data_IF_638067301824
#
_entry.id   IF_638067301824
#
_cell.length_a   1.000
_cell.length_b   1.000
_cell.length_c   1.000
_cell.angle_alpha   90.00
_cell.angle_beta   90.00
_cell.angle_gamma   90.00
#
_symmetry.space_group_name_H-M   'P 1'
#
loop_
_entity.id
_entity.type
_entity.pdbx_description
1 polymer ?
#
# COMPACT_ATOMS: atom_id res chain seq x y z
N UNK A 1 -11.38 6.48 20.80
CA UNK A 1 -10.83 7.90 19.78
C UNK A 1 -12.19 8.44 19.47
N UNK A 2 -12.64 8.88 20.47
CA UNK A 2 -14.20 8.94 20.00
C UNK A 2 -14.31 10.83 19.52
N UNK A 3 -14.23 11.22 18.02
CA UNK A 3 -14.99 12.35 17.27
C UNK A 3 -13.02 12.78 17.17
N UNK A 4 -11.93 12.10 17.39
CA UNK A 4 -10.48 12.95 17.23
C UNK A 4 -10.43 12.82 16.04
N UNK A 5 -9.88 13.61 15.37
CA UNK A 5 -9.43 13.92 14.09
C UNK A 5 -8.14 13.53 13.95
N UNK A 6 -7.87 12.02 12.63
CA UNK A 6 -6.81 10.84 12.79
C UNK A 6 -6.62 11.69 11.53
N UNK A 7 -5.03 11.78 11.19
CA UNK A 7 -4.28 11.49 10.04
C UNK A 7 -3.43 10.07 9.80
N UNK A 8 -3.55 9.76 8.54
CA UNK A 8 -2.80 8.77 8.50
C UNK A 8 -1.67 9.10 7.56
N UNK A 9 -0.03 8.57 8.09
CA UNK A 9 1.04 8.83 7.18
C UNK A 9 1.48 7.27 6.99
N UNK A 10 1.78 7.25 5.43
CA UNK A 10 2.26 5.84 5.13
C UNK A 10 3.57 5.66 4.40
N UNK A 11 4.20 4.87 5.17
CA UNK A 11 5.95 4.50 4.07
C UNK A 11 5.35 3.27 3.83
N UNK A 12 5.35 3.30 2.34
CA UNK A 12 5.29 1.59 2.26
C UNK A 12 5.88 1.51 0.52
N UNK A 13 6.23 -0.23 0.44
CA UNK A 13 6.37 0.10 -1.13
C UNK A 13 5.34 -0.71 -1.46
N UNK A 14 4.26 -0.96 -1.42
CA UNK A 14 3.00 -1.26 -2.28
C UNK A 14 2.47 -1.85 -1.15
N UNK A 15 0.91 -2.30 -1.64
CA UNK A 15 -0.07 -2.87 -0.68
C UNK A 15 -0.29 -2.06 0.67
N UNK A 16 -0.23 -0.55 0.32
CA UNK A 16 -0.69 0.53 0.99
C UNK A 16 -2.19 0.63 1.03
N UNK A 17 -2.74 1.09 -0.06
CA UNK A 17 -4.29 0.67 -0.41
C UNK A 17 -5.32 -0.25 0.37
N UNK A 18 -4.94 -1.17 0.45
CA UNK A 18 -5.21 -2.53 1.01
C UNK A 18 -5.25 -2.10 2.27
N UNK A 19 -4.19 -1.77 3.33
CA UNK A 19 -3.56 -1.70 4.31
C UNK A 19 -4.98 -0.39 5.02
N UNK A 20 -4.82 0.60 4.46
CA UNK A 20 -5.13 1.88 4.45
C UNK A 20 -6.74 1.94 4.53
N UNK A 21 -7.37 1.00 3.95
CA UNK A 21 -8.87 0.55 3.99
C UNK A 21 -9.08 -0.22 5.41
N UNK A 22 -8.00 -0.88 5.86
CA UNK A 22 -8.22 -1.69 7.03
C UNK A 22 -8.12 -0.96 8.30
N UNK A 23 -7.07 0.42 8.23
CA UNK A 23 -6.98 1.46 8.62
C UNK A 23 -8.42 2.28 9.07
N UNK A 24 -8.77 2.70 7.59
CA UNK A 24 -9.95 3.36 7.98
C UNK A 24 -11.15 2.59 8.80
N UNK A 25 -11.67 1.41 8.10
CA UNK A 25 -12.36 0.47 9.42
C UNK A 25 -12.28 0.59 10.58
N UNK A 26 -11.07 0.12 10.75
CA UNK A 26 -10.54 0.16 12.63
C UNK A 26 -10.66 1.71 12.92
N UNK A 27 -10.15 2.70 12.37
CA UNK A 27 -11.09 4.07 13.18
C UNK A 27 -12.13 4.32 13.18
N UNK A 28 -12.81 3.86 12.52
CA UNK A 28 -14.46 4.14 11.89
C UNK A 28 -14.88 3.51 13.38
N UNK A 29 -14.64 1.96 13.71
CA UNK A 29 -15.54 1.22 14.53
C UNK A 29 -14.87 1.31 16.23
N UNK A 30 -13.79 2.65 16.10
CA UNK A 30 -13.44 3.44 17.60
C UNK A 30 -13.87 4.78 17.48
N UNK A 31 -14.94 4.78 16.91
CA UNK A 31 -15.61 6.28 16.48
C UNK A 31 -14.47 7.88 16.09
N UNK A 32 -13.34 7.70 15.67
CA UNK A 32 -12.32 8.26 15.42
C UNK A 32 -12.60 8.53 13.48
N UNK A 33 -12.43 9.86 13.60
CA UNK A 33 -12.23 10.59 12.37
C UNK A 33 -11.01 10.55 11.42
N UNK A 34 -11.40 9.96 10.63
CA UNK A 34 -10.37 10.08 9.56
C UNK A 34 -10.13 11.65 8.65
N UNK A 35 -9.39 12.10 8.70
CA UNK A 35 -9.50 13.86 8.20
C UNK A 35 -8.35 13.72 7.01
N UNK A 36 -7.59 12.56 7.34
CA UNK A 36 -6.60 13.06 5.79
C UNK A 36 -5.41 12.06 5.88
N UNK A 37 -5.02 11.60 4.32
CA UNK A 37 -4.42 10.09 4.28
C UNK A 37 -2.70 11.12 3.62
N UNK A 38 -2.02 10.49 3.79
CA UNK A 38 -0.55 10.91 3.73
C UNK A 38 0.12 9.49 3.05
N UNK A 39 0.39 8.71 1.33
CA UNK A 39 0.76 7.30 1.31
C UNK A 39 2.27 8.32 0.42
N UNK A 40 3.25 7.69 1.22
CA UNK A 40 4.58 7.91 0.51
C UNK A 40 4.82 6.44 -0.07
N UNK A 41 5.04 5.91 -1.28
CA UNK A 41 5.59 4.49 -1.63
C UNK A 41 6.77 4.89 -2.88
N UNK A 42 6.94 3.46 -2.74
CA UNK A 42 8.49 3.08 -3.65
C UNK A 42 7.77 3.26 -5.19
N UNK A 43 8.16 4.48 -5.86
CA UNK A 43 7.69 4.91 -7.50
C UNK A 43 8.25 4.23 -8.77
N UNK A 44 9.66 3.09 -7.97
CA UNK A 44 10.03 2.33 -9.13
C UNK A 44 8.82 0.90 -9.78
N UNK A 45 9.67 0.57 -10.49
CA UNK A 45 9.12 -0.66 -11.58
C UNK A 45 8.92 -1.89 -10.77
N UNK A 46 7.45 -2.58 -10.39
CA UNK A 46 7.23 -3.10 -9.23
C UNK A 46 8.22 -4.54 -9.31
N UNK A 47 8.37 -5.28 -10.62
CA UNK A 47 9.49 -6.34 -10.16
C UNK A 47 10.75 -6.32 -10.07
N UNK A 48 11.34 -5.08 -10.05
CA UNK A 48 12.66 -4.11 -9.51
C UNK A 48 12.79 -4.14 -8.35
N UNK A 49 11.67 -3.66 -7.70
CA UNK A 49 11.67 -2.84 -6.40
C UNK A 49 11.32 -4.66 -5.33
N UNK A 50 10.75 -5.50 -6.13
CA UNK A 50 11.17 -6.53 -5.27
C UNK A 50 12.53 -7.19 -5.53
N UNK A 51 13.17 -7.08 -6.63
CA UNK A 51 15.15 -7.42 -6.07
C UNK A 51 15.26 -6.71 -5.34
N UNK A 52 14.72 -5.07 -5.21
CA UNK A 52 15.87 -4.46 -4.17
C UNK A 52 15.61 -4.42 -2.92
N UNK A 53 14.12 -5.04 -2.54
CA UNK A 53 13.61 -5.02 -1.33
C UNK A 53 14.39 -6.47 -0.54
N UNK A 54 14.50 -7.55 -1.45
CA UNK A 54 14.56 -8.86 -0.70
C UNK A 54 16.13 -8.59 -0.88
N UNK A 55 17.18 -7.94 -1.73
CA UNK A 55 18.23 -7.88 -1.42
C UNK A 55 18.88 -6.73 -0.02
N UNK A 56 17.95 -5.96 0.12
CA UNK A 56 18.01 -5.27 1.33
C UNK A 56 17.64 -5.65 2.64
N UNK A 57 16.44 -6.99 2.92
CA UNK A 57 15.96 -8.12 3.90
C UNK A 57 17.15 -8.97 4.09
N UNK A 58 17.81 -9.61 3.08
CA UNK A 58 18.87 -10.40 3.51
C UNK A 58 20.42 -9.60 3.39
N UNK A 59 20.53 -8.13 3.38
CA UNK A 59 22.07 -7.84 3.38
C UNK A 59 21.85 -6.59 4.60
N UNK A 60 20.72 -6.34 5.12
CA UNK A 60 20.33 -5.01 6.19
C UNK A 60 20.93 -3.41 5.83
N UNK A 61 21.21 -3.66 3.70
CA UNK A 61 21.83 -3.16 2.91
C UNK A 61 20.78 -2.13 2.44
N UNK A 62 20.45 -0.87 2.72
CA UNK A 62 19.51 0.03 1.67
C UNK A 62 20.76 1.08 1.17
N UNK A 63 21.11 0.35 -0.14
CA UNK A 63 21.74 0.74 -1.14
C UNK A 63 21.37 0.46 -2.72
N UNK A 64 22.59 1.41 -3.44
CA UNK A 64 22.16 0.29 -5.23
C UNK A 64 22.83 -0.90 -5.22
N UNK A 65 21.98 -2.15 -5.02
CA UNK A 65 22.32 -3.46 -5.60
C UNK A 65 22.75 -3.20 -7.07
N UNK A 66 24.10 -3.90 -6.91
CA UNK A 66 25.22 -3.89 -8.09
C UNK A 66 25.10 -2.17 -8.64
N UNK A 67 25.25 -1.10 -7.94
CA UNK A 67 25.34 -0.20 -8.63
C UNK A 67 24.54 0.66 -9.92
N UNK A 68 23.30 -0.57 -10.17
CA UNK A 68 22.47 -0.09 -10.94
C UNK A 68 21.20 -0.04 -10.85
N UNK A 69 20.92 -0.94 -10.04
CA UNK A 69 19.23 -1.24 -9.29
C UNK A 69 18.74 -0.14 -8.65
N UNK A 70 17.92 0.45 -8.65
CA UNK A 70 17.03 1.94 -7.52
C UNK A 70 17.56 1.68 -5.98
N UNK A 71 17.61 2.30 -5.46
CA UNK A 71 17.46 2.02 -3.65
C UNK A 71 16.00 1.64 -3.40
N UNK A 72 16.10 0.84 -2.29
CA UNK A 72 14.63 0.19 -2.20
C UNK A 72 13.95 1.04 -1.35
N UNK A 73 12.64 0.84 -1.20
CA UNK A 73 11.51 1.44 -0.34
C UNK A 73 11.22 3.03 -0.69
N UNK A 74 10.66 3.36 -0.13
CA UNK A 74 10.48 5.24 -0.42
C UNK A 74 11.76 6.29 -0.71
N UNK A 75 11.75 6.79 -1.37
CA UNK A 75 12.99 7.99 -2.04
C UNK A 75 13.00 8.67 -0.48
N UNK A 76 14.57 9.29 -0.53
CA UNK A 76 14.98 10.14 0.24
C UNK A 76 14.67 11.22 -0.03
N UNK A 77 14.39 11.63 -1.43
CA UNK A 77 13.60 12.80 -1.60
C UNK A 77 12.26 13.16 -1.32
N UNK A 78 11.08 12.16 -1.56
CA UNK A 78 9.84 11.89 -0.94
C UNK A 78 9.61 12.04 0.46
N UNK A 79 10.93 11.55 0.90
CA UNK A 79 10.68 11.72 2.73
C UNK A 79 11.09 12.97 3.03
N UNK A 80 12.24 14.02 2.17
CA UNK A 80 12.21 15.46 2.25
C UNK A 80 11.35 16.24 2.30
N UNK A 81 11.01 16.02 0.80
CA UNK A 81 9.47 16.82 0.39
C UNK A 81 8.24 16.82 1.03
N UNK A 82 8.01 15.52 2.23
CA UNK A 82 6.98 15.17 2.92
C UNK A 82 6.75 16.62 3.75
N UNK A 83 7.82 17.34 3.87
CA UNK A 83 7.62 18.76 4.67
C UNK A 83 6.27 19.61 3.79
N UNK A 84 6.13 19.10 2.59
CA UNK A 84 5.32 20.06 1.98
C UNK A 84 3.94 19.76 2.83
N UNK A 85 3.99 18.89 3.16
CA UNK A 85 2.58 18.09 4.08
C UNK A 85 2.12 19.17 5.16
N UNK A 86 3.08 19.75 6.17
CA UNK A 86 2.81 20.12 7.33
C UNK A 86 2.13 21.83 6.95
N UNK A 87 2.62 22.42 5.86
CA UNK A 87 1.41 23.62 6.56
C UNK A 87 0.20 23.34 6.33
N UNK A 88 -0.24 22.78 5.49
CA UNK A 88 -2.63 22.59 5.33
C UNK A 88 -2.35 21.67 7.11
N UNK A 89 -1.66 20.98 7.25
CA UNK A 89 -2.06 20.33 8.70
C UNK A 89 -2.08 21.20 9.92
N UNK A 90 -0.60 22.30 10.01
CA UNK A 90 -0.73 23.43 10.56
C UNK A 90 -2.22 24.00 10.57
N UNK A 91 -2.73 24.87 9.70
CA UNK A 91 -3.59 25.54 9.45
C UNK A 91 -4.70 24.82 9.63
N UNK A 92 -4.86 23.53 9.47
CA UNK A 92 -6.46 22.74 9.98
C UNK A 92 -6.05 22.87 11.36
N UNK A 93 -5.16 22.54 12.63
CA UNK A 93 -4.81 22.37 13.62
C UNK A 93 -5.16 23.36 14.33
N UNK A 94 -4.65 24.72 14.12
CA UNK A 94 -4.78 26.03 14.11
C UNK A 94 -6.00 26.70 14.28
N UNK A 95 -6.91 26.02 13.32
CA UNK A 95 -8.56 26.58 12.73
C UNK A 95 -9.48 25.87 13.54
N UNK A 96 -9.04 24.28 13.90
CA UNK A 96 -10.11 23.48 14.42
C UNK A 96 -11.10 22.96 13.27
N UNK A 97 -10.36 22.87 12.02
CA UNK A 97 -11.13 22.73 10.58
C UNK A 97 -10.28 21.73 9.95
N UNK A 98 -11.10 20.66 9.72
CA UNK A 98 -10.42 19.39 9.41
C UNK A 98 -11.23 18.88 7.91
N UNK A 99 -12.42 19.62 7.59
CA UNK A 99 -13.14 19.22 6.38
C UNK A 99 -11.98 19.08 5.25
N UNK A 100 -11.36 20.24 4.96
CA UNK A 100 -10.97 20.54 3.87
C UNK A 100 -9.26 19.52 3.99
N UNK A 101 -8.64 19.35 4.72
CA UNK A 101 -7.59 18.78 5.04
C UNK A 101 -6.83 17.55 3.55
N UNK A 102 -8.12 16.58 3.58
CA UNK A 102 -7.50 15.70 2.48
C UNK A 102 -7.57 16.41 1.37
N UNK A 103 -8.74 17.24 1.09
CA UNK A 103 -8.46 17.72 -0.19
C UNK A 103 -7.21 18.69 -0.32
N UNK A 104 -6.58 19.45 0.82
CA UNK A 104 -5.30 20.03 0.97
C UNK A 104 -4.06 19.11 0.30
N UNK A 105 -4.12 18.44 1.37
CA UNK A 105 -3.05 17.12 1.31
C UNK A 105 -2.84 16.39 -0.30
N UNK A 106 -4.06 16.02 -0.95
CA UNK A 106 -3.94 15.68 -2.42
C UNK A 106 -3.92 16.86 -3.08
N UNK A 107 -4.03 18.15 -3.44
CA UNK A 107 -3.72 19.04 -3.78
C UNK A 107 -1.53 19.11 -4.01
N UNK A 108 -1.16 18.72 -3.25
CA UNK A 108 -0.30 18.65 -2.97
C UNK A 108 0.47 17.22 -2.97
N UNK A 109 -0.02 16.28 -3.86
CA UNK A 109 0.58 14.99 -3.87
C UNK A 109 1.09 13.65 -2.81
N UNK A 110 -0.84 14.10 -2.01
CA UNK A 110 -0.21 12.95 -0.72
C UNK A 110 -0.82 11.35 -0.77
N UNK A 111 -1.67 11.22 -1.84
CA UNK A 111 -2.05 10.39 -2.62
C UNK A 111 -1.85 10.15 -3.89
N UNK A 112 -0.93 9.18 -4.65
CA UNK A 112 -0.80 8.98 -6.11
C UNK A 112 -0.72 7.69 -6.35
N UNK A 113 -1.84 6.90 -6.94
CA UNK A 113 -2.68 5.96 -7.36
C UNK A 113 -2.13 5.49 -8.60
N UNK A 114 -1.72 4.52 -8.70
CA UNK A 114 -1.21 3.43 -10.06
C UNK A 114 -2.57 2.47 -9.91
N UNK A 115 -3.72 2.58 -10.82
CA UNK A 115 -4.43 2.25 -11.08
C UNK A 115 -4.07 0.00 -11.41
N UNK A 116 -3.32 0.02 -12.02
CA UNK A 116 -2.58 -1.70 -12.12
C UNK A 116 -2.15 -2.44 -10.50
N UNK A 117 -1.32 -1.32 -10.25
CA UNK A 117 -0.77 -1.84 -8.86
C UNK A 117 -2.32 -2.07 -8.34
N UNK A 118 -3.08 -1.18 -7.76
CA UNK A 118 -3.96 -1.08 -6.70
C UNK A 118 -5.23 -1.66 -7.23
N UNK A 119 -5.11 -2.68 -8.39
CA UNK A 119 -5.92 -3.52 -8.83
C UNK A 119 -4.93 -5.29 -8.21
N UNK A 120 -3.99 -5.13 -8.86
CA UNK A 120 -3.14 -6.05 -7.84
C UNK A 120 -3.44 -6.27 -7.05
N UNK A 121 -3.12 -5.35 -5.47
CA UNK A 121 -3.00 -5.73 -4.39
C UNK A 121 -4.47 -6.09 -3.88
N UNK A 122 -5.68 -4.99 -4.75
CA UNK A 122 -7.00 -5.73 -3.92
C UNK A 122 -7.31 -7.33 -3.96
N UNK A 123 -6.97 -8.29 -5.19
CA UNK A 123 -6.82 -9.23 -5.78
C UNK A 123 -6.13 -10.15 -4.85
N UNK A 124 -4.64 -9.83 -4.49
CA UNK A 124 -3.46 -10.10 -4.03
C UNK A 124 -4.05 -10.44 -2.32
N UNK A 125 -4.74 -8.72 -1.68
CA UNK A 125 -5.34 -9.32 -0.56
C UNK A 125 -6.33 -10.69 0.18
N UNK A 126 -7.05 -10.92 -0.99
CA UNK A 126 -8.19 -12.41 -0.96
C UNK A 126 -7.22 -13.65 -0.95
N UNK A 127 -6.10 -13.40 -2.00
CA UNK A 127 -5.34 -14.94 -2.09
C UNK A 127 -4.26 -14.88 -0.70
N UNK A 128 -3.42 -13.85 -0.27
CA UNK A 128 -3.41 -13.89 1.47
C UNK A 128 -4.50 -14.53 2.35
N UNK A 129 -5.52 -13.94 2.42
CA UNK A 129 -6.61 -13.72 3.21
C UNK A 129 -6.73 -15.42 2.68
N UNK A 130 -6.66 -16.18 1.67
CA UNK A 130 -7.13 -17.90 1.71
C UNK A 130 -5.72 -18.59 2.49
N UNK A 131 -4.76 -17.99 1.86
CA UNK A 131 -3.58 -18.75 2.08
C UNK A 131 -3.30 -18.60 3.71
N UNK A 132 -3.88 -17.40 4.46
CA UNK A 132 -3.41 -17.29 5.81
C UNK A 132 -4.17 -17.91 6.74
N UNK A 133 -5.14 -18.59 6.23
CA UNK A 133 -6.51 -19.18 7.23
C UNK A 133 -6.11 -20.78 6.24
N UNK A 134 -5.86 -21.44 5.43
CA UNK A 134 -5.46 -22.51 5.03
C UNK A 134 -4.32 -22.85 5.87
N UNK A 135 -3.13 -21.70 6.19
CA UNK A 135 -1.85 -21.96 7.22
C UNK A 135 -2.24 -22.15 8.49
N UNK A 136 -3.02 -20.90 9.06
CA UNK A 136 -3.07 -21.28 10.30
C UNK A 136 -4.33 -22.35 10.66
N UNK A 137 -4.55 -22.93 10.41
CA UNK A 137 -5.74 -24.31 10.23
C UNK A 137 -4.64 -25.20 10.73
N UNK A 138 -3.32 -25.26 10.10
CA UNK A 138 -2.37 -26.66 10.94
C UNK A 138 -1.80 -26.16 12.12
N UNK A 139 -1.80 -24.92 12.52
CA UNK A 139 -1.26 -24.62 13.76
C UNK A 139 -1.04 -22.93 13.70
N UNK A 140 -0.78 -22.53 15.15
CA UNK A 140 -0.27 -21.22 15.14
C UNK A 140 1.08 -20.34 14.64
N UNK A 141 1.70 -19.08 15.35
CA UNK A 141 3.02 -19.10 15.16
C UNK A 141 3.85 -19.55 15.76
N UNK A 142 4.91 -20.07 15.69
CA UNK A 142 5.63 -21.49 16.91
C UNK A 142 5.87 -22.79 16.18
N UNK A 143 4.27 -23.63 15.81
CA UNK A 143 4.02 -24.59 15.47
C UNK A 143 4.70 -25.22 14.58
N UNK A 144 4.84 -26.28 14.30
CA UNK A 144 6.21 -27.37 13.69
C UNK A 144 5.28 -27.58 12.50
N UNK A 145 3.92 -27.77 12.73
CA UNK A 145 3.09 -28.29 12.12
C UNK A 145 2.42 -27.43 10.45
N UNK A 146 2.92 -26.04 10.45
CA UNK A 146 2.33 -25.71 9.45
C UNK A 146 4.01 -25.24 8.82
N UNK A 147 4.75 -25.69 8.85
CA UNK A 147 6.15 -25.72 8.31
C UNK A 147 5.46 -26.09 6.70
N UNK A 148 5.22 -27.33 6.65
CA UNK A 148 5.06 -27.47 5.20
C UNK A 148 4.00 -26.80 4.07
N UNK A 149 2.98 -25.74 4.92
CA UNK A 149 1.94 -25.32 4.20
C UNK A 149 3.30 -23.40 3.98
N UNK A 150 3.75 -23.80 5.03
CA UNK A 150 4.43 -22.00 4.72
C UNK A 150 5.67 -22.31 3.24
N UNK A 151 6.18 -23.31 3.48
CA UNK A 151 6.65 -23.69 2.60
C UNK A 151 6.64 -23.77 0.65
N UNK A 152 5.26 -24.78 1.22
CA UNK A 152 4.24 -24.13 -0.12
C UNK A 152 3.61 -22.84 -0.55
N UNK A 153 3.36 -22.28 0.27
CA UNK A 153 2.95 -20.75 0.33
C UNK A 153 4.31 -19.82 -0.28
N UNK A 154 5.52 -19.78 0.29
CA UNK A 154 6.63 -19.55 0.20
C UNK A 154 7.66 -19.66 -1.68
N UNK A 155 7.14 -21.26 -2.05
CA UNK A 155 6.94 -21.33 -3.27
C UNK A 155 5.80 -20.49 -4.16
N UNK A 156 4.74 -20.73 -4.01
CA UNK A 156 3.91 -20.27 -4.71
C UNK A 156 3.83 -18.49 -4.63
N UNK A 157 4.63 -18.36 -3.35
CA UNK A 157 4.14 -16.74 -3.80
C UNK A 157 5.81 -16.38 -4.81
N UNK A 158 6.71 -16.95 -4.77
CA UNK A 158 7.83 -16.64 -5.70
C UNK A 158 7.31 -16.67 -6.79
N UNK A 159 6.44 -17.64 -7.04
CA UNK A 159 5.94 -18.30 -8.29
C UNK A 159 4.86 -16.80 -8.90
N UNK A 160 3.92 -16.73 -8.53
CA UNK A 160 2.92 -15.71 -8.39
C UNK A 160 4.15 -14.17 -8.82
N UNK A 161 5.14 -13.90 -8.09
CA UNK A 161 5.58 -12.59 -8.15
C UNK A 161 6.48 -13.03 -9.36
N UNK A 162 7.72 -13.25 -10.15
CA UNK A 162 7.88 -14.00 -11.20
C UNK A 162 7.36 -13.85 -12.73
N UNK A 163 6.54 -15.62 -12.02
CA UNK A 163 5.68 -15.78 -13.70
C UNK A 163 4.28 -15.09 -13.70
N UNK A 164 3.46 -14.80 -12.87
CA UNK A 164 2.41 -14.48 -12.62
C UNK A 164 1.91 -12.65 -13.34
N UNK A 165 2.62 -12.22 -12.42
CA UNK A 165 2.59 -10.45 -12.01
C UNK A 165 3.15 -9.62 -13.76
N UNK A 166 3.78 -10.40 -14.06
CA UNK A 166 3.79 -9.58 -15.90
C UNK A 166 3.28 -10.01 -16.59
N UNK A 167 2.26 -11.01 -16.71
CA UNK A 167 1.15 -11.90 -17.08
C UNK A 167 0.00 -10.48 -16.73
N UNK A 168 -0.43 -10.90 -15.55
CA UNK A 168 -1.40 -10.11 -14.74
C UNK A 168 -1.26 -8.43 -15.17
N UNK A 169 -0.14 -7.86 -15.59
CA UNK A 169 -0.59 -6.58 -16.23
C UNK A 169 -0.49 -6.63 -17.25
N UNK A 170 -0.26 -7.57 -17.73
CA UNK A 170 -0.56 -7.39 -19.33
C UNK A 170 -1.73 -7.22 -20.10
N UNK A 171 -2.80 -8.35 -19.31
CA UNK A 171 -4.08 -8.71 -19.15
C UNK A 171 -4.50 -7.93 -18.65
N UNK A 172 -4.14 -6.73 -17.71
CA UNK A 172 -5.24 -5.25 -16.95
C UNK A 172 -4.54 -4.46 -17.92
N UNK A 173 -3.51 -3.87 -18.85
CA UNK A 173 -3.99 -2.95 -19.99
C UNK A 173 -4.36 -3.45 -20.99
N UNK A 174 -4.81 -4.54 -21.65
CA UNK A 174 -5.53 -5.45 -22.30
C UNK A 174 -6.83 -4.90 -22.20
N UNK A 175 -7.45 -4.70 -20.87
CA UNK A 175 -8.82 -5.17 -20.57
C UNK A 175 -8.95 -3.57 -20.00
N UNK A 176 -8.17 -2.43 -19.64
CA UNK A 176 -8.24 -1.77 -19.13
C UNK A 176 -9.38 -0.76 -19.55
N UNK A 177 -9.21 -0.06 -20.93
CA UNK A 177 -10.32 0.43 -21.99
C UNK A 177 -11.79 -0.15 -21.45
N UNK A 178 -11.89 -1.14 -21.60
CA UNK A 178 -13.31 -1.57 -20.63
C UNK A 178 -13.60 -1.33 -19.69
N UNK A 179 -13.10 -1.13 -18.94
CA UNK A 179 -13.11 -0.95 -17.94
C UNK A 179 -13.05 0.45 -17.01
N UNK A 180 -12.43 1.25 -17.41
CA UNK A 180 -12.31 2.41 -17.54
C UNK A 180 -12.74 3.73 -16.34
N UNK A 181 -14.24 3.32 -16.54
CA UNK A 181 -15.32 3.98 -15.16
C UNK A 181 -15.19 3.64 -14.37
N UNK A 182 -15.23 2.48 -14.52
CA UNK A 182 -15.18 1.83 -13.05
C UNK A 182 -13.91 1.67 -12.21
N UNK A 183 -12.64 1.64 -12.71
CA UNK A 183 -11.21 1.67 -12.39
C UNK A 183 -11.34 3.67 -11.86
N UNK A 184 -11.81 4.94 -12.42
CA UNK A 184 -11.86 5.98 -12.19
C UNK A 184 -12.56 6.31 -10.67
N UNK A 185 -13.51 5.44 -10.78
CA UNK A 185 -14.16 5.89 -9.73
C UNK A 185 -13.71 4.86 -8.65
N UNK A 186 -13.15 3.95 -8.52
CA UNK A 186 -12.37 3.08 -7.61
C UNK A 186 -10.90 4.03 -7.40
N UNK A 187 -10.61 4.42 -8.13
CA UNK A 187 -9.04 5.30 -7.82
C UNK A 187 -9.80 6.75 -6.95
N UNK A 188 -10.53 6.98 -7.48
CA UNK A 188 -11.51 8.82 -6.52
C UNK A 188 -11.60 8.24 -5.64
N UNK A 189 -12.30 6.71 -5.27
CA UNK A 189 -12.54 6.56 -3.64
C UNK A 189 -11.08 6.17 -2.89
N UNK A 190 -10.33 5.37 -3.12
CA UNK A 190 -8.89 5.43 -2.94
C UNK A 190 -8.51 6.44 -2.63
N UNK A 191 -8.32 7.58 -2.62
CA UNK A 191 -7.81 8.48 -3.09
C UNK A 191 -8.42 9.63 -1.55
N UNK A 192 -9.70 8.96 -1.10
CA UNK A 192 -10.48 9.50 -0.17
C UNK A 192 -10.54 8.92 0.90
N UNK A 193 -10.93 9.64 2.50
CA UNK A 193 -10.60 9.17 3.52
C UNK A 193 -11.56 8.71 3.79
N UNK A 194 -13.13 8.33 3.13
CA UNK A 194 -13.81 7.86 3.65
C UNK A 194 -14.31 6.44 3.62
N UNK A 195 -15.03 5.58 3.75
CA UNK A 195 -15.10 4.25 3.90
C UNK A 195 -16.62 3.93 2.85
N UNK A 196 -16.59 2.99 1.84
CA UNK A 196 -17.47 2.84 1.33
C UNK A 196 -18.30 1.77 2.05
#
# INVERSE_FOLDING_TARGET
MAGIPIITVIGARNMWVSAQEDIKRMILENKGILTGNIALHDRHQNLLSVVTIIYWLMTGKKDRYLGIFPKPGVSDEDIQQATRFGKPIHMALSSGRYEQLQDDLRQLGSVELSPDITSIETKAKRIFYFWSGFILKKGGPGTKERIPRLKMFKWYLLFVIFAVSPIASLVFYLTYPLFYCKIRKNMAYFKGVDLR
#
